data_IF_149509012888
#
_entry.id   IF_149509012888
#
_cell.length_a   1.000
_cell.length_b   1.000
_cell.length_c   1.000
_cell.angle_alpha   90.00
_cell.angle_beta   90.00
_cell.angle_gamma   90.00
#
_symmetry.space_group_name_H-M   'P 1'
#
loop_
_entity.id
_entity.type
_entity.pdbx_description
1 polymer ?
#
# COMPACT_ATOMS: atom_id res chain seq x y z
N UNK A 1 9.84 -9.97 -21.47
CA UNK A 1 10.43 -10.09 -19.85
C UNK A 1 11.66 -10.37 -19.63
N UNK A 2 12.10 -11.45 -20.69
CA UNK A 2 13.65 -11.70 -20.90
C UNK A 2 14.78 -10.70 -20.97
N UNK A 3 14.60 -9.97 -21.37
CA UNK A 3 15.58 -8.29 -21.33
C UNK A 3 15.41 -7.57 -19.83
N UNK A 4 14.08 -7.93 -18.92
CA UNK A 4 14.46 -7.30 -17.71
C UNK A 4 15.21 -7.33 -16.60
N UNK A 5 16.00 -8.69 -16.56
CA UNK A 5 17.39 -8.87 -16.18
C UNK A 5 18.50 -8.53 -16.45
N UNK A 6 18.45 -8.42 -17.84
CA UNK A 6 19.54 -8.13 -18.65
C UNK A 6 19.50 -6.54 -18.01
N UNK A 7 18.51 -5.80 -18.02
CA UNK A 7 18.66 -4.24 -18.31
C UNK A 7 19.06 -3.98 -17.12
N UNK A 8 18.93 -5.02 -15.93
CA UNK A 8 18.94 -4.31 -14.56
C UNK A 8 20.62 -4.60 -14.05
N UNK A 9 21.01 -5.65 -14.71
CA UNK A 9 22.93 -6.03 -14.93
C UNK A 9 23.47 -5.28 -15.56
N UNK A 10 23.05 -4.36 -16.54
CA UNK A 10 23.97 -3.49 -17.30
C UNK A 10 23.47 -2.16 -16.67
N UNK A 11 22.44 -2.10 -15.71
CA UNK A 11 22.01 -0.54 -15.48
C UNK A 11 21.21 -0.71 -13.88
N UNK A 12 22.29 -1.18 -12.78
CA UNK A 12 21.72 -1.48 -11.73
C UNK A 12 20.87 -0.14 -10.89
N UNK A 13 21.11 1.08 -11.26
CA UNK A 13 20.58 1.76 -10.60
C UNK A 13 19.58 2.41 -11.53
N UNK A 14 19.19 1.80 -12.74
CA UNK A 14 18.26 2.37 -13.65
C UNK A 14 17.02 2.09 -12.97
N UNK A 15 16.14 2.93 -13.07
CA UNK A 15 14.45 3.06 -12.79
C UNK A 15 13.40 2.37 -13.70
N UNK A 16 13.05 1.04 -13.67
CA UNK A 16 12.19 0.74 -14.70
C UNK A 16 11.30 0.68 -14.32
N UNK A 17 10.19 1.38 -15.62
CA UNK A 17 8.68 1.66 -15.51
C UNK A 17 8.66 0.55 -16.89
N UNK A 18 7.02 -0.13 -16.46
CA UNK A 18 6.24 -0.58 -17.42
C UNK A 18 5.63 -0.20 -18.33
N UNK A 19 5.44 -0.02 -19.32
CA UNK A 19 4.11 0.58 -20.13
C UNK A 19 2.87 -0.71 -20.80
N UNK A 20 2.03 -0.87 -19.86
CA UNK A 20 1.56 -2.20 -20.12
C UNK A 20 -0.32 -1.60 -20.72
N UNK A 21 -0.77 -2.67 -21.18
CA UNK A 21 -2.05 -2.54 -21.94
C UNK A 21 -3.27 -2.92 -20.65
N UNK A 22 -4.38 -2.38 -20.93
CA UNK A 22 -5.48 -2.56 -19.58
C UNK A 22 -6.14 -4.11 -19.82
N UNK A 23 -5.57 -5.06 -20.25
CA UNK A 23 -5.65 -6.44 -20.55
C UNK A 23 -5.46 -7.24 -19.26
N UNK A 24 -5.93 -8.55 -19.54
CA UNK A 24 -5.55 -9.49 -18.49
C UNK A 24 -4.37 -10.29 -18.63
N UNK A 25 -3.63 -10.47 -19.89
CA UNK A 25 -2.56 -10.83 -20.47
C UNK A 25 -1.46 -9.66 -20.25
N UNK A 26 -1.74 -8.29 -20.25
CA UNK A 26 -1.08 -7.56 -19.35
C UNK A 26 -0.52 -7.08 -18.32
N UNK A 27 -1.66 -7.04 -17.31
CA UNK A 27 -1.71 -7.08 -15.86
C UNK A 27 -0.74 -8.36 -15.70
N UNK A 28 -0.99 -9.62 -16.26
CA UNK A 28 -0.29 -11.05 -15.68
C UNK A 28 1.22 -10.61 -15.87
N UNK A 29 1.69 -10.14 -17.35
CA UNK A 29 2.58 -9.92 -17.71
C UNK A 29 3.55 -8.49 -16.88
N UNK A 30 2.99 -8.06 -16.82
CA UNK A 30 3.69 -6.70 -15.70
C UNK A 30 3.62 -7.25 -14.49
N UNK A 31 2.75 -8.34 -13.49
CA UNK A 31 2.96 -8.60 -12.64
C UNK A 31 4.28 -9.36 -12.41
N UNK A 32 4.77 -9.64 -13.25
CA UNK A 32 5.88 -10.33 -13.29
C UNK A 32 7.42 -9.76 -13.73
N UNK A 33 6.52 -8.78 -14.33
CA UNK A 33 7.80 -7.63 -14.42
C UNK A 33 8.25 -7.49 -13.14
N UNK A 34 6.99 -6.41 -12.52
CA UNK A 34 7.51 -5.89 -11.05
C UNK A 34 8.00 -6.67 -10.32
N UNK A 35 7.78 -8.41 -10.27
CA UNK A 35 8.14 -9.40 -9.42
C UNK A 35 10.05 -9.73 -9.81
N UNK A 36 10.19 -9.17 -10.65
CA UNK A 36 11.56 -9.47 -11.50
C UNK A 36 12.28 -8.19 -11.65
N UNK A 37 12.07 -7.03 -10.60
CA UNK A 37 12.55 -6.01 -10.09
C UNK A 37 11.96 -4.61 -11.06
N UNK A 38 11.42 -4.47 -12.02
CA UNK A 38 10.65 -3.54 -12.05
C UNK A 38 10.55 -2.75 -11.36
N UNK A 39 10.74 -1.44 -11.53
CA UNK A 39 10.32 -0.11 -10.39
C UNK A 39 8.83 0.13 -9.91
N UNK A 40 8.01 -0.08 -11.23
CA UNK A 40 7.10 0.48 -11.25
C UNK A 40 6.20 0.16 -12.70
N UNK A 41 4.79 0.20 -12.67
CA UNK A 41 4.23 0.48 -14.13
C UNK A 41 3.12 1.09 -14.56
N UNK A 42 3.29 1.55 -15.66
CA UNK A 42 1.72 2.15 -16.10
C UNK A 42 0.85 1.54 -17.37
N UNK A 43 -0.41 2.22 -16.97
CA UNK A 43 -1.54 1.84 -17.71
C UNK A 43 -1.12 2.43 -18.94
N UNK A 44 -1.45 2.09 -20.07
CA UNK A 44 -1.24 2.35 -21.81
C UNK A 44 -2.41 3.08 -21.71
N UNK A 45 -3.17 4.42 -22.50
CA UNK A 45 -4.34 5.25 -23.08
C UNK A 45 -4.90 4.03 -23.74
N UNK A 46 -6.30 3.98 -23.63
CA UNK A 46 -7.14 3.14 -24.27
C UNK A 46 -7.61 4.14 -25.38
N UNK A 47 -7.60 3.75 -26.76
CA UNK A 47 -7.90 4.90 -27.99
C UNK A 47 -9.32 4.57 -27.69
N UNK A 48 -10.03 5.92 -28.42
CA UNK A 48 -11.25 6.93 -28.22
C UNK A 48 -11.79 7.17 -26.42
N UNK A 49 -10.96 6.93 -25.38
CA UNK A 49 -11.58 7.38 -24.45
C UNK A 49 -11.27 9.21 -23.74
N UNK A 50 -12.12 9.97 -24.10
CA UNK A 50 -11.61 10.95 -23.98
C UNK A 50 -10.71 11.49 -22.25
N UNK A 51 -9.70 12.34 -22.23
CA UNK A 51 -8.75 12.51 -21.35
C UNK A 51 -7.94 11.77 -21.00
N UNK A 52 -8.06 10.38 -21.58
CA UNK A 52 -7.07 9.56 -21.27
C UNK A 52 -5.54 9.74 -21.37
N UNK A 53 -5.24 10.44 -22.26
CA UNK A 53 -3.74 10.77 -22.85
C UNK A 53 -3.40 11.63 -21.96
N UNK A 54 -4.37 12.79 -21.81
CA UNK A 54 -3.53 13.33 -20.36
C UNK A 54 -3.12 13.40 -19.15
N UNK A 55 -4.08 11.92 -18.31
CA UNK A 55 -4.05 11.54 -17.51
C UNK A 55 -2.93 10.63 -17.66
N UNK A 56 -2.69 9.49 -18.46
CA UNK A 56 -1.91 8.83 -18.90
C UNK A 56 0.01 10.05 -19.03
N UNK A 57 -0.17 11.44 -19.83
CA UNK A 57 1.22 12.06 -19.46
C UNK A 57 0.71 12.32 -17.78
N UNK A 58 0.18 13.19 -17.69
CA UNK A 58 0.69 13.59 -16.32
C UNK A 58 0.87 12.06 -15.28
N UNK A 59 0.47 11.26 -14.65
CA UNK A 59 0.94 9.95 -14.03
C UNK A 59 2.21 10.06 -14.79
N UNK A 60 2.65 9.12 -15.75
CA UNK A 60 3.84 8.96 -15.97
C UNK A 60 5.50 10.03 -16.07
N UNK A 61 4.85 11.89 -15.57
CA UNK A 61 5.66 12.22 -15.24
C UNK A 61 5.92 12.13 -13.74
N UNK A 62 4.73 12.22 -12.89
CA UNK A 62 4.73 11.99 -12.03
C UNK A 62 5.84 10.89 -11.28
N UNK A 63 5.51 9.90 -11.99
CA UNK A 63 6.38 9.06 -12.07
C UNK A 63 7.95 8.93 -12.11
N UNK A 64 8.33 9.12 -13.07
CA UNK A 64 9.33 9.45 -13.53
C UNK A 64 10.13 10.57 -12.64
N UNK A 65 9.32 11.31 -12.42
CA UNK A 65 10.01 12.80 -11.16
C UNK A 65 10.34 12.00 -9.96
N UNK A 66 9.39 11.48 -9.26
CA UNK A 66 9.25 10.43 -8.22
C UNK A 66 10.61 9.55 -8.22
N UNK A 67 10.27 8.78 -9.18
CA UNK A 67 11.39 7.57 -9.08
C UNK A 67 12.97 8.25 -9.34
N UNK A 68 13.07 9.61 -10.13
CA UNK A 68 14.38 10.06 -10.96
C UNK A 68 14.53 10.82 -9.63
N UNK A 69 14.34 11.88 -8.64
CA UNK A 69 14.49 12.40 -7.24
C UNK A 69 15.39 11.95 -6.49
N UNK A 70 15.02 10.64 -6.46
CA UNK A 70 15.53 9.61 -5.70
C UNK A 70 17.29 9.01 -5.89
N UNK A 71 17.43 9.15 -7.53
CA UNK A 71 18.34 8.39 -7.93
C UNK A 71 19.71 9.63 -7.46
N UNK A 72 18.74 11.23 -7.93
CA UNK A 72 19.59 12.27 -7.71
C UNK A 72 20.24 12.72 -6.08
N UNK A 73 19.00 12.23 -4.97
CA UNK A 73 19.18 13.07 -3.66
C UNK A 73 20.23 11.61 -3.01
N UNK A 74 20.17 10.36 -3.62
CA UNK A 74 21.06 9.66 -2.79
C UNK A 74 22.81 9.95 -3.41
N UNK A 75 22.98 10.40 -4.25
CA UNK A 75 24.30 11.12 -4.30
C UNK A 75 24.52 12.96 -3.41
N UNK A 76 23.59 13.23 -3.32
CA UNK A 76 23.88 14.79 -2.53
C UNK A 76 23.16 14.98 -0.84
N UNK A 77 22.53 14.03 -0.85
CA UNK A 77 21.89 13.74 0.86
C UNK A 77 23.13 13.45 2.23
N UNK A 78 23.97 14.04 2.69
CA UNK A 78 24.02 14.18 3.86
C UNK A 78 23.65 15.43 4.83
N UNK A 79 22.72 16.25 4.32
CA UNK A 79 22.07 17.68 4.51
C UNK A 79 20.60 17.81 4.61
N UNK A 80 19.83 17.68 5.88
CA UNK A 80 18.75 18.55 6.09
C UNK A 80 17.51 17.09 6.01
N UNK A 81 17.36 16.57 6.64
CA UNK A 81 16.26 15.74 7.24
C UNK A 81 15.56 17.02 8.55
N UNK A 82 14.86 17.17 8.17
CA UNK A 82 13.53 17.65 9.11
C UNK A 82 13.43 16.63 10.31
N UNK A 83 13.67 16.61 11.28
CA UNK A 83 13.21 16.06 12.26
C UNK A 83 11.87 15.44 12.36
N UNK A 84 11.74 14.10 12.19
CA UNK A 84 10.41 13.75 11.98
C UNK A 84 9.77 13.64 13.79
N UNK A 85 8.93 14.35 13.53
CA UNK A 85 8.20 14.21 15.43
C UNK A 85 7.44 12.72 15.34
N UNK A 86 7.94 11.77 15.77
CA UNK A 86 7.07 10.57 15.78
C UNK A 86 6.26 10.43 17.25
N UNK A 87 4.83 10.51 17.07
CA UNK A 87 3.55 10.28 17.83
C UNK A 87 4.52 9.05 19.23
N UNK A 88 4.11 9.92 20.07
CA UNK A 88 4.50 8.68 21.72
C UNK A 88 3.39 7.42 21.76
N UNK A 89 3.89 6.33 21.92
CA UNK A 89 3.28 5.10 22.28
C UNK A 89 2.48 5.36 23.23
N UNK A 90 1.52 4.49 22.99
CA UNK A 90 0.33 4.86 23.72
C UNK A 90 0.62 3.78 24.94
N UNK A 91 0.45 4.18 26.18
CA UNK A 91 0.41 3.53 27.74
C UNK A 91 -0.22 2.23 28.02
N UNK A 92 -1.20 2.02 26.88
CA UNK A 92 -2.46 0.56 27.42
C UNK A 92 -2.20 0.18 25.65
N UNK A 93 -0.99 -0.54 25.48
CA UNK A 93 -1.83 -1.35 24.22
C UNK A 93 -2.52 -2.48 23.88
N UNK A 94 -3.76 -2.03 23.39
CA UNK A 94 -4.94 -3.50 23.20
C UNK A 94 -4.56 -4.18 21.48
N UNK A 95 -4.79 -5.15 21.85
CA UNK A 95 -4.39 -6.09 20.50
C UNK A 95 -5.37 -5.24 19.30
N UNK A 96 -4.73 -5.38 18.36
CA UNK A 96 -5.45 -4.66 17.20
C UNK A 96 -5.95 -5.95 16.73
N UNK A 97 -7.26 -5.60 16.14
CA UNK A 97 -8.26 -6.80 15.98
C UNK A 97 -8.70 -6.41 14.10
N UNK A 98 -7.72 -5.34 13.31
CA UNK A 98 -7.61 -5.25 12.36
C UNK A 98 -6.02 -4.81 11.95
N UNK A 99 -5.34 -5.21 10.79
CA UNK A 99 -4.51 -4.79 10.21
C UNK A 99 -4.71 -4.39 8.40
N UNK A 100 -4.19 -2.38 8.66
CA UNK A 100 -4.49 -1.88 7.31
C UNK A 100 -3.25 -1.51 6.73
N UNK A 101 -3.36 -2.52 5.61
CA UNK A 101 -1.98 -1.44 4.23
C UNK A 101 -2.27 -0.88 3.43
N UNK A 102 -1.59 0.30 3.30
CA UNK A 102 -1.82 1.14 1.88
C UNK A 102 -0.36 0.96 1.33
N UNK A 103 -0.57 0.93 0.28
CA UNK A 103 0.86 0.96 -0.58
C UNK A 103 0.14 1.48 -2.24
N UNK A 104 1.32 1.78 -3.18
CA UNK A 104 1.37 2.66 -4.47
C UNK A 104 2.60 1.91 -5.32
N UNK A 105 3.20 3.16 -5.84
CA UNK A 105 4.71 2.71 -6.57
C UNK A 105 5.69 2.05 -5.35
N UNK A 106 6.02 1.05 -6.05
CA UNK A 106 7.27 -0.09 -5.28
C UNK A 106 6.09 -1.45 -4.32
N UNK A 107 4.74 -1.02 -4.11
CA UNK A 107 3.80 -2.04 -3.34
C UNK A 107 4.15 -3.43 -4.07
N UNK A 108 3.72 -3.69 -5.35
CA UNK A 108 3.71 -4.74 -5.28
C UNK A 108 5.09 -5.87 -5.15
N UNK A 109 6.31 -5.22 -4.85
CA UNK A 109 7.06 -5.60 -4.46
C UNK A 109 7.26 -5.70 -2.88
N UNK A 110 7.13 -4.45 -2.37
CA UNK A 110 7.06 -4.66 -0.69
C UNK A 110 5.87 -5.18 0.12
N UNK A 111 4.62 -5.33 -0.53
CA UNK A 111 4.02 -6.10 0.30
C UNK A 111 3.72 -7.31 0.44
N UNK A 112 4.27 -8.41 -0.83
CA UNK A 112 5.03 -9.48 -0.64
C UNK A 112 5.94 -9.79 0.73
N UNK A 113 7.01 -9.07 0.14
CA UNK A 113 8.22 -8.83 1.13
C UNK A 113 7.71 -8.93 2.59
N UNK A 114 6.86 -7.81 3.06
CA UNK A 114 6.40 -7.02 4.41
C UNK A 114 5.37 -8.45 5.02
N UNK A 115 4.92 -9.27 4.05
CA UNK A 115 3.85 -10.07 4.67
C UNK A 115 4.27 -11.21 4.62
N UNK A 116 4.63 -12.03 3.83
CA UNK A 116 5.40 -13.38 3.92
C UNK A 116 6.01 -13.92 5.09
N UNK A 117 6.85 -13.04 5.60
CA UNK A 117 7.19 -13.66 7.32
C UNK A 117 5.70 -13.52 8.57
N UNK A 118 4.94 -12.88 8.18
CA UNK A 118 4.13 -12.15 9.29
C UNK A 118 2.63 -13.00 8.86
N UNK A 119 1.97 -13.28 7.43
CA UNK A 119 0.68 -13.37 7.30
C UNK A 119 -0.07 -14.86 7.97
N UNK A 120 0.60 -15.59 7.93
CA UNK A 120 0.30 -16.55 8.43
C UNK A 120 0.23 -17.05 10.17
N UNK A 121 0.72 -15.47 10.59
CA UNK A 121 1.00 -15.72 12.40
C UNK A 121 -0.54 -15.17 12.59
N UNK A 122 -1.02 -13.70 11.33
CA UNK A 122 -2.07 -12.57 11.94
C UNK A 122 -3.38 -13.31 11.89
N UNK A 123 -4.21 -13.59 13.06
CA UNK A 123 -5.62 -14.58 12.77
C UNK A 123 -6.73 -12.67 12.29
N UNK A 124 -5.98 -11.58 12.87
CA UNK A 124 -7.07 -10.75 12.47
C UNK A 124 -6.97 -10.44 10.89
N UNK A 125 -7.82 -10.41 10.52
CA UNK A 125 -8.43 -9.68 9.59
C UNK A 125 -7.51 -8.63 8.77
N UNK A 126 -6.64 -8.72 7.37
CA UNK A 126 -5.76 -7.82 6.72
C UNK A 126 -6.16 -7.38 5.51
N UNK A 127 -6.86 -5.66 5.69
CA UNK A 127 -7.30 -5.27 4.54
C UNK A 127 -6.37 -4.22 3.66
N UNK A 128 -6.15 -4.39 2.25
CA UNK A 128 -4.68 -3.98 2.06
C UNK A 128 -5.30 -2.73 0.83
N UNK A 129 -4.54 -1.64 0.44
CA UNK A 129 -5.10 -0.89 -0.47
C UNK A 129 -3.86 -0.95 -1.48
N UNK A 130 -4.10 -1.58 -2.38
CA UNK A 130 -3.24 -0.82 -3.42
C UNK A 130 -3.28 -0.28 -4.23
N UNK A 131 -2.47 0.52 -4.91
CA UNK A 131 -3.32 1.58 -5.98
C UNK A 131 -2.74 1.00 -7.25
N UNK A 132 -3.90 0.83 -8.27
CA UNK A 132 -3.75 -0.40 -9.24
C UNK A 132 -4.89 -0.40 -10.22
N UNK A 133 -5.31 -0.45 -11.58
CA UNK A 133 -6.21 -0.35 -11.63
C UNK A 133 -6.88 -1.87 -11.48
N UNK A 134 -8.28 -2.04 -12.24
CA UNK A 134 -9.37 -2.85 -11.88
C UNK A 134 -8.59 -4.36 -12.95
N UNK A 135 -8.35 -4.44 -13.95
CA UNK A 135 -7.32 -5.15 -14.49
C UNK A 135 -6.22 -6.18 -13.49
N UNK A 136 -6.00 -5.56 -13.22
CA UNK A 136 -4.65 -5.70 -12.21
C UNK A 136 -5.13 -6.54 -10.93
N UNK A 137 -6.23 -5.94 -10.00
CA UNK A 137 -5.70 -6.36 -8.96
C UNK A 137 -6.23 -7.46 -8.46
N UNK A 138 -7.15 -8.62 -9.68
CA UNK A 138 -7.04 -9.77 -9.44
C UNK A 138 -5.80 -10.78 -9.46
N UNK A 139 -4.91 -10.51 -10.62
CA UNK A 139 -3.59 -11.27 -10.60
C UNK A 139 -2.57 -10.54 -9.76
N UNK A 140 -2.94 -9.59 -9.05
CA UNK A 140 -1.91 -9.00 -8.08
C UNK A 140 -2.21 -10.15 -6.63
N UNK A 141 -3.62 -10.10 -6.33
CA UNK A 141 -4.35 -11.05 -5.51
C UNK A 141 -4.09 -12.37 -5.33
N UNK A 142 -3.98 -12.91 -6.55
CA UNK A 142 -3.56 -13.94 -6.64
C UNK A 142 -1.85 -14.82 -6.22
N UNK A 143 -1.28 -13.79 -6.48
CA UNK A 143 0.17 -13.48 -6.58
C UNK A 143 0.64 -13.51 -4.91
N UNK A 144 -0.02 -12.34 -4.62
CA UNK A 144 0.27 -12.24 -3.07
C UNK A 144 -0.23 -13.34 -2.52
N UNK A 145 -1.24 -13.96 -2.58
CA UNK A 145 -1.55 -15.28 -2.15
C UNK A 145 -0.57 -16.53 -1.86
N UNK A 146 -0.30 -16.24 -3.39
CA UNK A 146 0.83 -17.33 -3.26
C UNK A 146 2.40 -17.37 -2.72
N UNK A 147 2.58 -16.20 -2.61
CA UNK A 147 3.61 -15.34 -1.73
C UNK A 147 4.01 -15.18 -0.41
N UNK A 148 2.20 -15.02 0.32
CA UNK A 148 2.30 -15.62 1.69
C UNK A 148 1.81 -16.38 2.33
N UNK A 149 1.36 -17.50 1.62
CA UNK A 149 0.98 -18.57 1.65
C UNK A 149 -0.43 -18.58 2.61
N UNK A 150 -1.14 -18.01 2.56
CA UNK A 150 -2.43 -17.42 3.16
C UNK A 150 -3.51 -16.96 2.01
N UNK A 151 -4.75 -17.50 1.79
CA UNK A 151 -5.72 -16.78 1.55
C UNK A 151 -5.97 -15.81 1.42
N UNK A 152 -5.95 -15.21 -0.39
CA UNK A 152 -5.66 -13.36 -0.80
C UNK A 152 -6.79 -13.24 -1.88
N UNK A 153 -7.42 -12.51 -1.61
CA UNK A 153 -8.59 -12.19 -2.71
C UNK A 153 -8.85 -10.91 -3.11
N UNK A 154 -9.53 -10.56 -4.09
CA UNK A 154 -10.13 -9.07 -4.24
C UNK A 154 -11.33 -8.91 -3.51
N UNK A 155 -11.75 -7.83 -2.55
CA UNK A 155 -12.56 -7.92 -1.34
C UNK A 155 -14.04 -7.70 -2.63
N UNK A 156 -15.36 -8.36 -2.00
CA UNK A 156 -16.37 -8.70 -2.73
C UNK A 156 -17.47 -7.77 -1.62
N UNK A 157 -18.35 -7.00 -2.49
CA UNK A 157 -19.48 -6.19 -1.63
C UNK A 157 -20.34 -7.37 -0.60
N UNK A 158 -20.42 -6.94 1.43
CA UNK A 158 -20.86 -7.26 2.12
C UNK A 158 -20.09 -8.61 2.30
N UNK A 159 -18.43 -8.72 1.87
CA UNK A 159 -17.71 -9.47 2.98
C UNK A 159 -17.17 -9.57 4.16
N UNK A 160 -17.82 -10.22 4.93
CA UNK A 160 -17.50 -10.35 6.49
C UNK A 160 -16.42 -10.29 7.12
N UNK A 161 -15.76 -9.72 7.80
CA UNK A 161 -14.00 -9.50 8.36
C UNK A 161 -14.43 -10.64 9.35
N UNK A 162 -13.93 -11.63 8.92
CA UNK A 162 -13.31 -12.99 10.44
C UNK A 162 -12.55 -13.02 9.69
N UNK A 163 -11.29 -13.98 11.29
CA UNK A 163 -10.44 -14.47 11.45
C UNK A 163 -9.74 -14.86 10.31
N UNK A 164 -8.30 -14.46 9.77
CA UNK A 164 -7.53 -15.00 8.73
C UNK A 164 -7.99 -14.49 7.60
N UNK A 165 -8.41 -13.46 7.44
CA UNK A 165 -8.95 -12.81 6.06
C UNK A 165 -8.39 -12.11 5.64
N UNK A 166 -7.43 -12.26 4.10
CA UNK A 166 -7.09 -11.56 3.94
C UNK A 166 -7.65 -10.69 2.20
N UNK A 167 -8.17 -9.47 2.36
CA UNK A 167 -8.61 -8.60 1.73
C UNK A 167 -7.83 -7.73 1.12
N UNK A 168 -7.76 -7.78 -0.46
CA UNK A 168 -7.12 -6.37 -1.40
C UNK A 168 -8.58 -5.25 -2.04
N UNK A 169 -8.29 -4.67 -1.83
CA UNK A 169 -9.26 -3.60 -2.77
C UNK A 169 -9.20 -3.95 -3.96
N UNK A 170 -10.41 -4.01 -4.98
CA UNK A 170 -10.22 -4.36 -6.13
C UNK A 170 -10.30 -2.37 -6.82
N UNK A 171 -9.81 -2.56 -8.47
CA UNK A 171 -9.54 -1.77 -8.69
C UNK A 171 -10.90 -1.33 -9.04
N UNK A 172 -11.00 0.11 -9.24
CA UNK A 172 -12.09 1.15 -9.66
C UNK A 172 -12.78 1.21 -8.80
N UNK A 173 -12.93 0.96 -7.32
CA UNK A 173 -14.01 1.17 -6.17
C UNK A 173 -13.42 1.26 -4.92
N UNK A 174 -13.50 2.21 -4.05
CA UNK A 174 -13.06 2.14 -2.73
C UNK A 174 -13.88 1.39 -1.71
N UNK A 175 -13.08 0.63 -1.14
CA UNK A 175 -13.20 -0.26 -0.25
C UNK A 175 -13.46 0.34 1.34
N UNK A 176 -14.48 0.15 2.04
CA UNK A 176 -14.90 0.78 2.94
C UNK A 176 -14.94 -0.32 4.02
N UNK A 177 -15.14 0.09 5.36
CA UNK A 177 -16.39 -1.00 6.42
C UNK A 177 -17.22 -0.53 6.96
N UNK A 178 -18.24 -1.00 7.06
CA UNK A 178 -19.44 -1.17 7.21
C UNK A 178 -19.38 -1.79 8.63
N UNK A 179 -20.64 -1.72 9.54
CA UNK A 179 -20.80 -2.48 10.76
C UNK A 179 -22.22 -3.20 10.06
N UNK A 180 -22.42 -4.16 10.30
CA UNK A 180 -23.55 -4.75 10.51
C UNK A 180 -23.97 -5.87 11.70
N UNK A 181 -25.19 -6.86 11.77
CA UNK A 181 -25.67 -7.40 12.96
C UNK A 181 -24.53 -8.21 13.34
N UNK A 182 -23.82 -8.99 12.52
CA UNK A 182 -22.83 -10.07 12.17
C UNK A 182 -21.69 -9.51 12.15
N UNK A 183 -21.78 -7.91 12.44
CA UNK A 183 -20.06 -7.77 12.84
C UNK A 183 -19.67 -6.34 12.23
N UNK A 184 -18.39 -6.71 11.25
CA UNK A 184 -17.94 -5.82 10.41
C UNK A 184 -18.03 -6.36 8.71
N UNK A 185 -18.44 -5.82 8.15
CA UNK A 185 -18.16 -6.06 6.37
C UNK A 185 -17.57 -5.17 5.56
N UNK A 186 -17.02 -5.56 4.74
CA UNK A 186 -16.72 -4.69 3.31
C UNK A 186 -18.35 -4.06 3.05
N UNK A 187 -17.63 -2.93 2.62
CA UNK A 187 -18.74 -1.92 1.47
C UNK A 187 -17.85 -1.19 0.20
N UNK A 188 -18.09 -1.48 -1.19
CA UNK A 188 -17.32 -1.17 -2.19
C UNK A 188 -18.17 -0.19 -2.70
N UNK A 189 -17.65 1.12 -2.83
CA UNK A 189 -18.10 2.51 -3.70
C UNK A 189 -17.26 3.02 -4.90
N UNK A 190 -18.38 3.36 -5.62
CA UNK A 190 -17.39 3.96 -6.99
C UNK A 190 -17.47 5.46 -6.66
N UNK A 191 -17.13 5.94 -5.60
CA UNK A 191 -17.24 7.32 -5.34
C UNK A 191 -15.71 7.82 -6.34
N UNK A 192 -16.28 9.18 -6.00
CA UNK A 192 -15.53 9.86 -6.63
C UNK A 192 -13.54 9.33 -6.37
N UNK A 193 -12.71 9.74 -7.05
CA UNK A 193 -11.81 9.21 -6.83
C UNK A 193 -11.15 10.43 -5.71
N UNK A 194 -10.26 9.97 -4.85
CA UNK A 194 -9.63 10.43 -3.56
C UNK A 194 -7.97 10.40 -3.55
N UNK A 195 -7.52 11.77 -3.57
CA UNK A 195 -5.89 11.64 -4.16
C UNK A 195 -5.53 11.33 -5.38
N UNK A 196 -6.84 11.43 -5.97
CA UNK A 196 -6.52 10.86 -7.33
C UNK A 196 -6.48 9.52 -8.02
N UNK A 197 -6.79 8.99 -6.75
CA UNK A 197 -6.96 7.40 -6.71
C UNK A 197 -7.83 6.51 -6.53
N UNK A 198 -8.30 5.41 -7.36
CA UNK A 198 -9.68 4.63 -6.88
C UNK A 198 -9.23 3.21 -7.18
N UNK A 199 -8.90 2.26 -6.47
CA UNK A 199 -9.00 2.20 -4.86
C UNK A 199 -8.24 3.37 -3.76
N UNK A 200 -8.46 4.16 -2.75
CA UNK A 200 -7.55 4.67 -2.03
C UNK A 200 -7.75 4.00 -0.87
N UNK A 201 -6.66 4.34 0.14
CA UNK A 201 -6.37 4.22 1.43
C UNK A 201 -7.32 5.23 2.41
N UNK A 202 -7.33 6.52 2.52
CA UNK A 202 -7.99 7.55 3.18
C UNK A 202 -9.40 6.91 3.57
N UNK A 203 -10.32 6.43 2.44
CA UNK A 203 -11.74 6.10 2.70
C UNK A 203 -11.70 4.52 3.36
N UNK A 204 -10.94 3.75 3.03
CA UNK A 204 -10.53 2.82 4.16
C UNK A 204 -10.76 2.94 5.49
N UNK A 205 -9.39 3.72 5.86
CA UNK A 205 -8.49 3.83 7.04
C UNK A 205 -10.00 4.87 8.19
N UNK A 206 -10.75 5.99 7.43
CA UNK A 206 -11.78 6.40 7.86
C UNK A 206 -12.58 5.71 8.37
N UNK A 207 -13.68 5.00 7.54
CA UNK A 207 -14.40 3.62 7.61
C UNK A 207 -13.77 2.86 9.13
N UNK A 208 -12.93 2.47 8.53
CA UNK A 208 -12.54 1.45 9.41
C UNK A 208 -12.30 2.04 11.19
N UNK A 209 -11.63 3.27 11.32
CA UNK A 209 -11.01 3.98 12.49
C UNK A 209 -12.15 3.77 13.36
N UNK A 210 -13.61 4.72 12.35
CA UNK A 210 -15.09 4.14 13.44
C UNK A 210 -15.78 3.07 13.66
N UNK A 211 -15.18 2.22 12.78
CA UNK A 211 -15.53 0.53 13.22
C UNK A 211 -14.85 -0.07 13.79
N UNK A 212 -13.77 0.23 14.16
CA UNK A 212 -12.77 -0.53 15.32
C UNK A 212 -12.52 -0.11 16.75
N UNK A 213 -12.22 1.80 16.49
CA UNK A 213 -11.79 2.22 17.25
C UNK A 213 -10.40 2.18 17.95
N UNK A 214 -9.81 2.35 18.78
CA UNK A 214 -8.42 2.06 19.15
C UNK A 214 -8.10 0.79 18.79
N UNK A 215 -8.65 -0.36 18.63
CA UNK A 215 -8.08 -1.54 18.22
C UNK A 215 -7.78 -2.03 16.61
N UNK A 216 -6.94 -0.76 16.08
CA UNK A 216 -6.17 -0.73 14.75
C UNK A 216 -4.88 -0.90 14.84
N UNK A 217 -4.30 -1.41 13.90
CA UNK A 217 -2.94 -0.92 13.03
C UNK A 217 -3.06 -0.66 11.72
N UNK A 218 -2.30 0.07 11.44
CA UNK A 218 -1.83 0.87 10.26
C UNK A 218 -0.23 0.45 9.66
N UNK A 219 -0.33 0.36 8.46
CA UNK A 219 0.92 0.18 7.77
C UNK A 219 1.09 1.13 6.76
N UNK A 220 1.90 1.87 6.72
CA UNK A 220 1.68 2.55 5.05
C UNK A 220 2.96 1.95 4.82
N UNK A 221 3.09 1.70 3.55
CA UNK A 221 4.30 1.29 2.65
C UNK A 221 4.37 2.47 1.35
N UNK A 222 6.01 2.32 0.99
CA UNK A 222 5.95 2.69 -0.28
C UNK A 222 5.04 3.27 -0.95
N UNK A 223 5.09 4.55 -1.63
CA UNK A 223 4.23 4.90 -3.03
C UNK A 223 4.15 6.42 -3.10
N UNK A 224 3.76 6.58 -4.20
CA UNK A 224 3.77 8.62 -4.26
C UNK A 224 2.61 8.77 -3.81
N UNK A 225 2.52 10.43 -3.53
CA UNK A 225 1.79 11.20 -3.11
C UNK A 225 1.54 11.25 -1.67
N UNK A 226 0.23 11.43 -1.46
CA UNK A 226 0.19 11.34 0.33
C UNK A 226 -1.26 10.96 0.83
N UNK A 227 -1.85 9.91 -0.16
CA UNK A 227 -3.29 9.00 -0.06
C UNK A 227 -2.77 8.47 1.43
N UNK A 228 -3.63 8.11 2.46
CA UNK A 228 -3.43 7.51 3.90
C UNK A 228 -3.13 8.41 4.77
N UNK A 229 -3.00 9.87 4.80
CA UNK A 229 -2.31 10.26 5.77
C UNK A 229 -3.63 11.03 6.32
N UNK A 230 -4.84 11.28 5.54
CA UNK A 230 -6.01 11.96 6.25
C UNK A 230 -6.47 10.66 7.35
N UNK A 231 -6.75 9.34 6.70
CA UNK A 231 -7.05 8.43 7.37
C UNK A 231 -6.60 7.76 8.41
N UNK A 232 -5.16 7.96 8.09
CA UNK A 232 -4.32 7.67 9.07
C UNK A 232 -4.39 8.64 10.59
N UNK A 233 -4.93 10.19 10.16
CA UNK A 233 -5.35 10.90 11.38
C UNK A 233 -6.34 10.58 12.42
N UNK A 234 -7.58 10.17 11.08
CA UNK A 234 -8.88 9.58 12.15
C UNK A 234 -8.19 8.00 12.71
N UNK A 235 -7.47 7.17 12.15
CA UNK A 235 -6.93 6.05 12.89
C UNK A 235 -6.46 6.27 14.41
N UNK A 236 -5.52 7.69 14.35
CA UNK A 236 -4.98 8.03 15.69
C UNK A 236 -5.85 9.27 16.64
N UNK A 237 -6.69 10.14 16.18
CA UNK A 237 -8.16 10.11 16.62
C UNK A 237 -8.93 8.98 17.33
N UNK A 238 -8.97 7.81 16.90
CA UNK A 238 -9.40 6.87 17.53
C UNK A 238 -8.71 5.87 18.12
N UNK A 239 -7.43 6.62 18.19
CA UNK A 239 -6.71 5.51 19.72
C UNK A 239 -6.15 4.43 18.90
N UNK A 240 -5.89 4.11 17.43
CA UNK A 240 -5.33 3.38 16.94
C UNK A 240 -3.74 3.55 17.07
N UNK A 241 -3.29 2.87 16.12
CA UNK A 241 -1.59 2.48 15.63
C UNK A 241 -1.35 2.73 14.44
N UNK A 242 -0.54 3.89 14.32
CA UNK A 242 -0.15 3.67 12.89
C UNK A 242 1.65 3.95 12.45
N UNK A 243 2.30 2.47 12.12
CA UNK A 243 3.62 2.86 11.48
C UNK A 243 3.83 2.29 10.14
N UNK A 244 4.99 3.46 9.90
CA UNK A 244 5.59 3.32 8.43
C UNK A 244 6.34 3.11 8.02
N UNK A 245 6.79 2.79 6.73
CA UNK A 245 8.15 2.47 5.98
C UNK A 245 9.25 3.25 6.04
N UNK A 246 10.43 3.09 6.15
CA UNK A 246 11.58 4.72 5.96
C UNK A 246 11.47 4.40 4.89
N UNK A 247 12.22 5.91 4.10
CA UNK A 247 13.06 6.22 3.03
C UNK A 247 14.03 5.76 2.54
N UNK A 248 14.41 4.82 2.87
CA UNK A 248 15.72 4.38 2.73
C UNK A 248 15.34 3.28 1.76
N UNK A 249 14.66 2.70 2.37
CA UNK A 249 13.97 0.85 1.96
C UNK A 249 12.31 1.14 1.14
N UNK A 250 11.78 2.17 0.91
CA UNK A 250 10.83 3.01 -0.12
C UNK A 250 11.40 2.90 -1.73
N UNK A 251 10.58 2.87 -2.49
CA UNK A 251 11.06 3.06 -3.66
C UNK A 251 10.70 4.54 -3.94
N UNK A 252 9.57 4.55 -3.58
CA UNK A 252 8.91 6.33 -3.29
C UNK A 252 8.40 6.67 -1.58
N UNK A 253 9.29 7.60 -1.14
CA UNK A 253 8.70 7.77 0.09
C UNK A 253 7.44 8.87 0.01
N UNK A 254 6.40 9.19 -0.33
CA UNK A 254 5.64 10.06 -0.62
C UNK A 254 4.45 9.47 0.22
N UNK A 255 3.59 8.62 0.25
CA UNK A 255 2.69 8.18 1.05
C UNK A 255 3.39 8.22 2.64
N UNK A 256 4.32 7.11 2.85
CA UNK A 256 4.62 6.57 4.43
C UNK A 256 5.25 8.25 5.20
N UNK A 257 6.17 8.91 4.23
CA UNK A 257 6.36 9.91 4.35
C UNK A 257 5.54 11.30 4.87
N UNK A 258 4.50 11.08 3.74
CA UNK A 258 3.46 12.17 4.13
C UNK A 258 2.34 11.65 5.65
N UNK A 259 2.59 10.64 6.27
CA UNK A 259 1.79 10.43 7.28
C UNK A 259 3.24 10.56 8.50
N UNK A 260 4.25 10.62 8.30
CA UNK A 260 5.77 10.37 9.43
C UNK A 260 5.61 11.91 9.59
N UNK A 261 5.52 12.94 8.27
CA UNK A 261 6.10 14.28 8.62
C UNK A 261 4.79 15.06 8.96
N UNK A 262 3.45 14.25 8.89
CA UNK A 262 2.20 14.57 9.94
C UNK A 262 2.25 14.83 11.13
N UNK A 263 2.91 13.49 11.74
CA UNK A 263 3.29 12.85 13.05
C UNK A 263 2.70 12.10 13.97
N UNK A 264 1.90 11.32 12.45
CA UNK A 264 1.02 10.46 13.06
C UNK A 264 1.30 9.00 13.13
N UNK A 265 2.82 8.76 12.51
CA UNK A 265 3.93 7.85 13.09
C UNK A 265 4.07 7.57 14.40
N UNK A 266 3.69 6.50 15.04
CA UNK A 266 4.77 6.30 15.83
C UNK A 266 5.83 5.13 15.63
N UNK A 267 6.29 5.02 14.72
CA UNK A 267 7.43 4.59 14.56
C UNK A 267 7.83 4.12 12.55
N UNK A 268 9.27 4.71 12.02
CA UNK A 268 9.65 4.85 10.90
C UNK A 268 10.30 3.98 10.83
N UNK A 269 10.38 2.45 10.04
CA UNK A 269 11.18 1.46 9.96
C UNK A 269 11.44 0.89 8.69
N UNK A 270 12.76 0.51 8.34
CA UNK A 270 13.25 -0.25 7.52
C UNK A 270 11.98 -1.28 7.18
N UNK A 271 11.58 -1.89 5.91
CA UNK A 271 10.71 -2.86 5.19
C UNK A 271 10.49 -4.32 6.68
N UNK A 272 11.41 -4.63 6.30
CA UNK A 272 11.83 -5.71 7.21
C UNK A 272 11.75 -6.13 8.77
N UNK A 273 12.40 -4.83 8.97
CA UNK A 273 12.06 -4.71 10.93
C UNK A 273 10.36 -4.03 10.68
N UNK A 274 9.94 -3.32 9.92
CA UNK A 274 8.60 -2.62 10.57
C UNK A 274 7.25 -4.40 9.96
N UNK A 275 8.01 -5.18 9.33
CA UNK A 275 7.27 -6.09 9.05
C UNK A 275 7.39 -7.34 10.40
N UNK A 276 8.46 -7.43 10.99
CA UNK A 276 8.57 -8.05 12.41
C UNK A 276 7.89 -6.93 13.79
N UNK A 277 8.12 -5.28 13.46
CA UNK A 277 7.20 -4.61 14.64
C UNK A 277 5.21 -4.90 14.25
N UNK A 278 4.86 -4.80 13.14
CA UNK A 278 3.99 -5.03 12.73
C UNK A 278 3.36 -6.75 13.76
N UNK A 279 3.93 -7.50 13.36
CA UNK A 279 3.68 -8.89 13.94
C UNK A 279 3.65 -8.89 15.24
N UNK A 280 4.82 -8.25 16.47
CA UNK A 280 4.37 -8.32 17.47
C UNK A 280 3.71 -6.74 18.02
N UNK A 281 3.31 -6.52 17.43
CA UNK A 281 1.91 -5.14 17.84
C UNK A 281 0.74 -6.13 17.17
N UNK A 282 0.62 -6.79 16.69
CA UNK A 282 -0.71 -7.55 15.87
C UNK A 282 -0.98 -8.67 17.16
N UNK A 283 0.32 -9.38 17.90
CA UNK A 283 0.51 -10.33 19.19
C UNK A 283 -0.12 -9.75 20.12
N UNK A 284 -0.13 -8.16 20.47
CA UNK A 284 -0.33 -7.82 21.59
C UNK A 284 1.08 -7.82 22.54
N UNK A 285 2.39 -8.25 21.87
CA UNK A 285 3.43 -7.72 22.44
C UNK A 285 3.94 -6.35 22.40
N UNK A 286 4.48 -5.61 23.55
CA UNK A 286 5.06 -4.31 23.78
C UNK A 286 6.15 -4.52 22.37
N UNK A 287 5.85 -3.20 21.90
CA UNK A 287 6.82 -2.86 20.63
C UNK A 287 7.62 -1.91 20.91
#
# INVERSE_FOLDING_TARGET
LSALPQLRKAAPDARIIMASTLTAAGATQTVKALALGASDFIAKPQAGAFGSVDTYRRELIDKIVALGERAATRSLLSASSVPIKLRPKPMVTTQPAALLIAASTGGPTALPAFLAPIARRIEAPILIVQHMPASFTPVFAEKLEAAIGKHCREAQEGDTLSSGTVLLAPGDKHMRIARCPAGRMVHLDQGEPVNYCRPAADPLFETAAAAFGSRLLCVVLTGMGHDGRAGAGKIVEAGGRVIVQDEATSVVWGMPGAVAQAGYAEAVKPLKELSQLALRMMMGEAA
#
